data_IF_397102964988
#
_entry.id   IF_397102964988
#
_cell.length_a   1.000
_cell.length_b   1.000
_cell.length_c   1.000
_cell.angle_alpha   90.00
_cell.angle_beta   90.00
_cell.angle_gamma   90.00
#
_symmetry.space_group_name_H-M   'P 1'
#
loop_
_entity.id
_entity.type
_entity.pdbx_description
1 polymer ?
#
# COMPACT_ATOMS: atom_id res chain seq x y z
N UNK A 1 -8.81 -12.81 -20.26
CA UNK A 1 -8.38 -12.03 -19.25
C UNK A 1 -9.73 -11.58 -18.34
N UNK A 2 -10.42 -12.54 -17.37
CA UNK A 2 -11.48 -11.47 -16.59
C UNK A 2 -11.63 -10.03 -16.28
N UNK A 3 -12.55 -8.94 -15.72
CA UNK A 3 -12.42 -8.26 -15.27
C UNK A 3 -12.01 -8.12 -14.07
N UNK A 4 -12.15 -9.21 -13.43
CA UNK A 4 -11.59 -9.30 -12.03
C UNK A 4 -9.93 -9.43 -12.18
N UNK A 5 -9.64 -10.11 -13.15
CA UNK A 5 -8.32 -10.61 -13.06
C UNK A 5 -7.58 -9.31 -13.68
N UNK A 6 -7.96 -8.69 -14.31
CA UNK A 6 -7.07 -7.26 -14.77
C UNK A 6 -7.44 -6.05 -13.26
N UNK A 7 -8.38 -6.50 -12.80
CA UNK A 7 -8.17 -5.61 -11.75
C UNK A 7 -7.03 -5.48 -10.72
N UNK A 8 -7.14 -7.26 -10.42
CA UNK A 8 -6.28 -8.11 -9.42
C UNK A 8 -4.83 -7.56 -10.08
N UNK A 9 -4.27 -7.53 -11.30
CA UNK A 9 -3.17 -7.57 -11.52
C UNK A 9 -2.59 -5.88 -11.21
N UNK A 10 -3.69 -5.00 -11.69
CA UNK A 10 -3.59 -3.49 -11.64
C UNK A 10 -3.52 -3.25 -10.14
N UNK A 11 -3.49 -3.51 -9.03
CA UNK A 11 -3.65 -3.08 -7.88
C UNK A 11 -2.27 -3.88 -7.21
N UNK A 12 -1.98 -5.24 -7.91
CA UNK A 12 -0.64 -5.56 -7.61
C UNK A 12 0.27 -4.97 -8.04
N UNK A 13 0.38 -4.84 -9.31
CA UNK A 13 1.36 -3.80 -10.10
C UNK A 13 1.60 -2.45 -9.27
N UNK A 14 0.55 -1.95 -8.96
CA UNK A 14 0.62 -0.67 -8.00
C UNK A 14 1.28 -0.81 -6.80
N UNK A 15 0.74 -1.67 -5.76
CA UNK A 15 1.51 -2.60 -4.24
C UNK A 15 2.79 -2.21 -5.01
N UNK A 16 3.72 -2.97 -5.92
CA UNK A 16 4.53 -2.74 -5.84
C UNK A 16 5.43 -1.61 -6.37
N UNK A 17 5.18 -0.68 -7.09
CA UNK A 17 5.45 0.78 -6.80
C UNK A 17 5.27 1.04 -5.33
N UNK A 18 4.13 0.72 -4.68
CA UNK A 18 4.62 1.23 -3.25
C UNK A 18 5.51 0.87 -2.53
N UNK A 19 5.63 -0.93 -2.33
CA UNK A 19 6.59 -1.18 -2.26
C UNK A 19 8.17 -0.44 -2.26
N UNK A 20 7.92 -0.53 -3.01
CA UNK A 20 9.60 0.36 -3.58
C UNK A 20 9.51 1.77 -3.07
N UNK A 21 8.91 2.48 -2.91
CA UNK A 21 8.82 3.67 -2.49
C UNK A 21 9.07 3.74 -0.56
N UNK A 22 8.25 2.49 -0.22
CA UNK A 22 8.54 2.42 1.01
C UNK A 22 10.10 1.91 1.40
N UNK A 23 10.52 1.33 0.56
CA UNK A 23 11.74 0.97 0.47
C UNK A 23 12.66 2.02 0.73
N UNK A 24 12.88 3.00 -0.63
CA UNK A 24 13.32 4.35 -0.47
C UNK A 24 13.45 5.15 0.85
N UNK A 25 11.92 5.31 1.55
CA UNK A 25 11.06 5.88 2.85
C UNK A 25 12.36 5.21 4.03
N UNK A 26 12.50 3.91 4.19
CA UNK A 26 13.00 3.31 4.67
C UNK A 26 14.67 3.82 5.16
N UNK A 27 15.20 3.17 3.71
CA UNK A 27 16.45 3.59 3.51
C UNK A 27 17.06 5.41 3.74
N UNK A 28 15.90 6.58 3.65
CA UNK A 28 16.03 7.94 3.66
C UNK A 28 15.69 7.93 5.34
N UNK A 29 15.15 7.40 6.53
CA UNK A 29 14.92 7.38 7.77
C UNK A 29 16.10 6.58 8.33
N UNK A 30 17.11 6.01 8.14
CA UNK A 30 18.55 5.71 8.42
C UNK A 30 19.29 6.44 8.02
N UNK A 31 19.40 7.77 7.07
CA UNK A 31 20.53 8.66 7.57
C UNK A 31 19.71 10.14 8.17
N UNK A 32 18.80 10.06 9.07
CA UNK A 32 18.19 11.46 9.43
C UNK A 32 18.46 11.41 10.72
N UNK A 33 18.49 12.54 11.60
CA UNK A 33 18.90 12.49 12.89
C UNK A 33 18.14 11.25 13.70
N UNK A 34 18.41 10.74 14.54
CA UNK A 34 17.73 10.24 15.33
C UNK A 34 16.05 10.05 15.74
N UNK A 35 16.17 11.28 16.04
CA UNK A 35 14.69 11.80 16.92
C UNK A 35 13.86 11.66 15.22
N UNK A 36 14.15 12.69 14.54
CA UNK A 36 13.46 12.38 12.92
C UNK A 36 13.45 10.91 12.54
N UNK A 37 14.39 9.98 13.07
CA UNK A 37 14.03 8.80 12.12
C UNK A 37 13.40 7.83 12.95
N UNK A 38 13.23 8.17 14.37
CA UNK A 38 11.94 6.95 15.17
C UNK A 38 10.55 7.99 14.54
N UNK A 39 10.27 9.52 14.34
CA UNK A 39 8.85 9.61 13.67
C UNK A 39 8.60 8.42 12.22
N UNK A 40 9.76 8.56 11.36
CA UNK A 40 9.90 8.19 10.22
C UNK A 40 9.14 6.73 10.21
N UNK A 41 10.42 6.06 10.78
CA UNK A 41 10.37 4.76 11.17
C UNK A 41 8.55 4.00 11.90
N UNK A 42 8.00 5.11 12.62
CA UNK A 42 6.70 5.14 12.54
C UNK A 42 5.65 5.16 11.75
N UNK A 43 5.91 6.42 10.81
CA UNK A 43 5.16 6.20 9.65
C UNK A 43 5.41 5.45 9.11
N UNK A 44 6.27 4.91 8.25
CA UNK A 44 6.99 3.56 7.39
C UNK A 44 6.04 2.13 8.02
N UNK A 45 6.69 2.08 9.24
CA UNK A 45 5.78 0.64 9.91
C UNK A 45 3.95 0.50 9.70
N UNK A 46 3.76 1.82 10.02
CA UNK A 46 1.79 2.09 9.73
C UNK A 46 1.74 2.04 8.54
N UNK A 47 2.13 2.22 7.12
CA UNK A 47 2.12 2.14 5.77
C UNK A 47 2.59 0.46 5.60
N UNK A 48 3.46 0.12 6.06
CA UNK A 48 3.81 -1.30 5.90
C UNK A 48 2.72 -2.42 6.46
N UNK A 49 2.06 -1.58 7.62
CA UNK A 49 0.91 -2.66 8.06
C UNK A 49 -0.54 -2.56 7.00
N UNK A 50 -1.02 -1.55 6.69
CA UNK A 50 -1.68 -0.82 5.64
C UNK A 50 -1.28 -1.87 4.14
N UNK A 51 -0.16 -2.25 3.68
CA UNK A 51 0.22 -2.60 2.74
C UNK A 51 0.14 -4.08 2.94
N UNK A 52 0.05 -4.56 3.92
CA UNK A 52 -0.06 -6.29 4.47
C UNK A 52 -1.42 -6.30 4.67
N UNK A 53 -2.29 -5.38 4.81
CA UNK A 53 -3.66 -5.69 4.80
C UNK A 53 -4.52 -5.28 3.39
N UNK A 54 -4.29 -4.76 2.52
CA UNK A 54 -4.13 -4.36 0.93
C UNK A 54 -4.04 -5.96 0.53
N UNK A 55 -2.68 -6.22 0.37
CA UNK A 55 -2.09 -7.62 0.06
C UNK A 55 -3.21 -8.63 0.37
N UNK A 56 -3.83 -8.84 1.73
CA UNK A 56 -4.27 -9.73 2.30
C UNK A 56 -6.06 -9.76 1.65
N UNK A 57 -6.67 -8.77 1.19
CA UNK A 57 -7.81 -8.25 1.00
C UNK A 57 -7.73 -8.79 -0.70
N UNK A 58 -6.48 -8.43 -1.51
CA UNK A 58 -6.54 -8.75 -2.70
C UNK A 58 -6.73 -10.00 -3.01
N UNK A 59 -5.34 -10.85 -2.31
CA UNK A 59 -5.34 -12.63 -2.47
C UNK A 59 -7.17 -12.66 -1.92
N UNK A 60 -7.82 -12.46 -0.93
CA UNK A 60 -8.92 -12.94 -0.72
C UNK A 60 -10.34 -12.55 -2.09
N UNK A 61 -9.96 -11.43 -2.55
CA UNK A 61 -10.75 -10.94 -4.07
C UNK A 61 -10.43 -11.80 -4.77
N UNK A 62 -9.83 -12.28 -5.35
CA UNK A 62 -9.31 -13.40 -6.11
C UNK A 62 -9.54 -14.41 -6.22
N UNK A 63 -10.42 -15.08 -4.38
CA UNK A 63 -10.76 -16.38 -4.03
C UNK A 63 -12.25 -15.89 -4.20
N UNK A 64 -12.65 -14.63 -4.50
CA UNK A 64 -13.96 -14.85 -4.10
C UNK A 64 -15.20 -14.84 -5.45
N UNK A 65 -16.34 -15.30 -5.08
CA UNK A 65 -17.42 -15.56 -5.76
C UNK A 65 -18.06 -14.12 -6.65
N UNK A 66 -18.75 -14.25 -7.81
CA UNK A 66 -19.12 -13.32 -8.80
C UNK A 66 -20.30 -12.29 -7.94
N UNK A 67 -20.84 -13.05 -6.81
CA UNK A 67 -21.78 -12.56 -5.54
C UNK A 67 -21.19 -11.73 -5.00
N UNK A 68 -19.98 -11.73 -4.11
CA UNK A 68 -18.98 -11.53 -3.44
C UNK A 68 -17.92 -10.38 -3.71
N UNK A 69 -18.00 -10.35 -5.31
CA UNK A 69 -16.85 -9.67 -5.93
C UNK A 69 -16.86 -8.56 -5.76
N UNK A 70 -17.88 -7.61 -5.94
CA UNK A 70 -17.88 -6.34 -5.86
C UNK A 70 -17.77 -5.70 -4.18
N UNK A 71 -18.64 -6.40 -3.41
CA UNK A 71 -18.70 -5.66 -2.21
C UNK A 71 -16.71 -5.86 -1.40
N UNK A 72 -16.07 -7.01 -1.42
CA UNK A 72 -14.73 -7.33 -1.13
C UNK A 72 -13.81 -6.25 -2.28
N UNK A 73 -14.51 -6.25 -3.92
CA UNK A 73 -13.95 -4.91 -4.37
C UNK A 73 -13.60 -3.66 -3.73
N UNK A 74 -15.03 -3.10 -3.16
CA UNK A 74 -15.12 -1.60 -2.64
C UNK A 74 -14.02 -1.72 -1.49
N UNK A 75 -14.15 -2.85 -0.73
CA UNK A 75 -13.06 -2.73 0.58
C UNK A 75 -12.01 -3.24 0.52
N UNK A 76 -11.23 -3.37 -0.60
CA UNK A 76 -10.03 -3.50 -1.37
C UNK A 76 -9.35 -1.89 -1.72
N UNK A 77 -10.28 -1.87 -2.51
CA UNK A 77 -10.05 -0.29 -3.19
C UNK A 77 -9.94 1.18 -1.78
N UNK A 78 -11.13 0.40 -1.07
CA UNK A 78 -10.62 1.91 0.34
C UNK A 78 -9.52 1.56 1.11
N UNK A 79 -9.20 0.39 1.25
CA UNK A 79 -7.63 -0.10 2.16
C UNK A 79 -6.77 1.21 0.73
N UNK A 80 -6.61 0.26 -0.48
CA UNK A 80 -5.80 0.55 -1.52
C UNK A 80 -5.44 2.14 -1.19
N UNK A 81 -6.88 2.94 -1.67
CA UNK A 81 -6.81 4.38 -1.58
C UNK A 81 -6.10 4.73 -0.20
N UNK A 82 -5.98 4.17 0.88
CA UNK A 82 -5.87 5.05 1.85
C UNK A 82 -3.87 4.59 1.84
N UNK A 83 -3.94 3.73 1.93
CA UNK A 83 -2.24 3.17 1.64
C UNK A 83 -1.59 4.07 0.91
N UNK A 84 -2.25 4.45 -0.60
CA UNK A 84 -1.91 4.73 -1.54
C UNK A 84 -1.39 6.96 -1.38
N UNK A 85 -2.66 6.81 -0.89
CA UNK A 85 -2.81 8.01 0.17
C UNK A 85 -1.35 8.77 0.72
N UNK A 86 -1.09 7.35 2.07
CA UNK A 86 -0.28 8.22 2.75
C UNK A 86 1.07 7.92 2.55
N UNK A 87 1.34 7.20 1.53
CA UNK A 87 2.32 6.73 0.88
C UNK A 87 2.91 7.89 0.28
N UNK A 88 2.29 8.27 -0.55
CA UNK A 88 2.18 9.91 -1.38
C UNK A 88 2.64 11.00 -0.75
N UNK A 89 2.02 11.02 0.38
CA UNK A 89 2.09 12.13 1.24
C UNK A 89 3.45 11.91 1.93
N UNK A 90 4.09 11.09 2.64
CA UNK A 90 5.45 10.37 3.04
C UNK A 90 6.26 11.19 1.85
N UNK A 91 6.13 10.24 0.52
CA UNK A 91 7.12 10.79 -0.18
C UNK A 91 7.65 12.48 -1.03
N UNK A 92 6.33 13.01 -0.73
CA UNK A 92 6.48 14.52 -0.73
C UNK A 92 7.05 15.29 0.43
N UNK A 93 6.62 15.07 1.38
CA UNK A 93 7.36 15.05 2.89
C UNK A 93 9.32 14.88 2.60
N UNK A 94 9.40 14.17 1.41
CA UNK A 94 10.91 14.07 1.61
C UNK A 94 11.42 14.79 0.21
N UNK A 95 10.36 15.68 -0.22
CA UNK A 95 10.95 16.41 -1.27
C UNK A 95 11.23 17.64 -1.00
N UNK A 96 10.64 18.12 -0.16
CA UNK A 96 11.27 19.28 0.81
C UNK A 96 12.73 18.99 1.68
#
# INVERSE_FOLDING_TARGET
>A
MSTKDAYKQKIEAELELVNAKLKVLSAKAKIVSADANLKYVKEINAMEDEYAVVKSKLDKLGEASENTWEDLKEETEDAWNSLRANVKGAFAKLKE
#
